data_IF_862957398761
#
_entry.id   IF_862957398761
#
_cell.length_a   1.000
_cell.length_b   1.000
_cell.length_c   1.000
_cell.angle_alpha   90.00
_cell.angle_beta   90.00
_cell.angle_gamma   90.00
#
_symmetry.space_group_name_H-M   'P 1'
#
loop_
_entity.id
_entity.type
_entity.pdbx_description
1 polymer ?
#
# COMPACT_ATOMS: atom_id res chain seq x y z
N UNK A 1 39.71 8.21 45.41
CA UNK A 1 39.13 7.24 44.05
C UNK A 1 38.10 6.98 44.03
N UNK A 2 37.29 7.21 42.98
CA UNK A 2 35.97 6.38 42.74
C UNK A 2 35.20 7.46 41.66
N UNK A 3 35.21 7.57 40.72
CA UNK A 3 34.22 8.09 39.61
C UNK A 3 33.57 6.84 38.93
N UNK A 4 32.28 6.50 39.13
CA UNK A 4 31.75 6.01 38.52
C UNK A 4 31.17 6.32 37.01
N UNK A 5 31.75 5.61 36.05
CA UNK A 5 30.75 5.60 34.68
C UNK A 5 29.87 5.42 34.32
N UNK A 6 28.97 6.28 33.66
CA UNK A 6 27.51 5.72 33.53
C UNK A 6 27.75 5.87 31.81
N UNK A 7 27.41 4.59 31.65
CA UNK A 7 28.05 4.15 30.05
C UNK A 7 26.67 4.16 29.69
N UNK A 8 26.30 5.73 28.04
CA UNK A 8 25.35 6.27 27.67
C UNK A 8 25.45 4.81 26.58
N UNK A 9 24.29 4.15 26.42
CA UNK A 9 23.78 3.27 24.67
C UNK A 9 23.76 4.59 23.84
N UNK A 10 24.42 3.35 22.89
CA UNK A 10 24.44 4.15 21.40
C UNK A 10 23.03 4.12 20.96
N UNK A 11 22.46 5.23 20.09
CA UNK A 11 21.02 5.40 19.73
C UNK A 11 20.64 4.39 18.58
N UNK A 12 21.62 3.38 18.20
CA UNK A 12 21.51 2.65 17.27
C UNK A 12 20.51 1.13 17.84
N UNK A 13 21.27 0.93 19.76
CA UNK A 13 20.82 -0.04 20.45
C UNK A 13 19.29 0.46 20.68
N UNK A 14 18.64 1.66 20.53
CA UNK A 14 17.60 2.00 21.61
C UNK A 14 16.47 1.78 20.03
N UNK A 15 17.19 1.91 18.88
CA UNK A 15 16.28 2.05 17.67
C UNK A 15 15.93 0.89 16.79
N UNK A 16 17.12 -0.35 17.20
CA UNK A 16 16.76 -1.68 17.59
C UNK A 16 15.85 -2.14 17.96
N UNK A 17 16.11 -2.21 19.15
CA UNK A 17 14.93 -1.99 20.44
C UNK A 17 13.59 -1.65 20.11
N UNK A 18 12.94 -0.84 19.43
CA UNK A 18 11.54 -0.21 19.35
C UNK A 18 11.41 -0.88 17.96
N UNK A 19 12.67 -1.37 16.87
CA UNK A 19 11.70 -2.13 15.63
C UNK A 19 11.15 -3.42 15.99
N UNK A 20 12.04 -3.96 17.14
CA UNK A 20 11.93 -5.26 17.81
C UNK A 20 10.63 -5.24 18.35
N UNK A 21 10.53 -3.97 19.02
CA UNK A 21 8.97 -3.96 20.31
C UNK A 21 7.67 -4.04 19.12
N UNK A 22 8.27 -3.32 18.22
CA UNK A 22 7.35 -3.42 17.07
C UNK A 22 6.76 -4.45 16.56
N UNK A 23 7.63 -5.55 16.63
CA UNK A 23 7.55 -6.79 15.36
C UNK A 23 7.00 -7.34 16.85
N UNK A 24 7.55 -7.80 18.03
CA UNK A 24 7.24 -8.56 19.19
C UNK A 24 5.47 -7.86 19.66
N UNK A 25 5.16 -6.66 19.87
CA UNK A 25 3.59 -6.67 20.13
C UNK A 25 2.62 -6.99 19.05
N UNK A 26 3.32 -7.36 17.89
CA UNK A 26 2.52 -7.75 16.84
C UNK A 26 2.36 -9.02 16.81
N UNK A 27 3.23 -10.23 17.49
CA UNK A 27 2.72 -11.34 17.89
C UNK A 27 2.50 -11.70 18.86
N UNK A 28 2.46 -10.68 19.86
CA UNK A 28 0.95 -11.24 21.23
C UNK A 28 0.04 -11.04 20.61
N UNK A 29 0.10 -9.83 20.02
CA UNK A 29 -1.81 -9.13 20.04
C UNK A 29 -2.58 -9.76 19.03
N UNK A 30 -1.85 -10.83 18.21
CA UNK A 30 -2.40 -11.81 17.19
C UNK A 30 -2.33 -13.32 17.98
N UNK A 31 -1.41 -13.58 19.16
CA UNK A 31 -2.32 -14.46 20.22
C UNK A 31 -3.19 -14.13 21.29
N UNK A 32 -3.16 -13.36 22.02
CA UNK A 32 -4.46 -12.49 22.88
C UNK A 32 -5.79 -12.62 22.18
N UNK A 33 -5.88 -12.54 20.56
CA UNK A 33 -7.18 -12.35 20.42
C UNK A 33 -8.03 -13.66 19.78
N UNK A 34 -7.18 -14.62 20.58
CA UNK A 34 -8.06 -16.03 20.44
C UNK A 34 -8.15 -16.67 21.81
N UNK A 35 -8.21 -15.69 22.97
CA UNK A 35 -8.24 -15.69 24.80
C UNK A 35 -9.75 -14.58 24.90
N UNK A 36 -10.02 -14.02 24.58
CA UNK A 36 -11.24 -13.11 25.39
C UNK A 36 -12.34 -13.08 24.86
N UNK A 37 -13.35 -14.28 24.92
CA UNK A 37 -14.67 -14.59 24.82
C UNK A 37 -14.78 -14.65 26.74
N UNK A 38 -16.04 -14.09 26.58
CA UNK A 38 -16.52 -13.76 27.77
C UNK A 38 -15.66 -12.39 28.69
N UNK A 39 -17.01 -11.51 28.71
CA UNK A 39 -17.66 -10.57 29.83
C UNK A 39 -18.63 -9.52 29.48
N UNK A 40 -19.24 -9.06 29.80
CA UNK A 40 -20.39 -8.04 29.66
C UNK A 40 -19.63 -7.02 30.77
N UNK A 41 -20.45 -5.48 30.62
CA UNK A 41 -20.55 -4.80 32.11
C UNK A 41 -19.86 -2.99 32.01
N UNK A 42 -21.42 -2.34 31.39
CA UNK A 42 -21.66 -1.12 31.96
C UNK A 42 -20.40 0.17 31.99
N UNK A 43 -21.20 1.46 31.13
CA UNK A 43 -21.19 2.48 31.52
C UNK A 43 -19.87 3.67 32.18
N UNK A 44 -19.73 4.48 31.67
CA UNK A 44 -19.37 6.15 31.68
C UNK A 44 -19.15 6.98 31.15
N UNK A 45 -19.73 7.68 30.75
CA UNK A 45 -19.50 8.91 29.78
C UNK A 45 -19.42 10.49 30.86
N UNK A 46 -17.94 11.09 30.46
CA UNK A 46 -18.28 12.49 31.16
C UNK A 46 -18.20 13.47 30.39
N UNK A 47 -18.51 14.61 30.45
CA UNK A 47 -19.10 16.11 29.92
C UNK A 47 -17.79 16.66 29.06
N UNK A 48 -19.10 17.94 27.98
CA UNK A 48 -18.02 18.61 27.42
C UNK A 48 -18.18 20.17 28.09
N UNK A 49 -16.75 20.69 28.30
CA UNK A 49 -16.28 21.77 28.85
C UNK A 49 -16.32 23.33 27.35
N UNK A 50 -16.62 24.16 27.72
CA UNK A 50 -17.18 25.24 26.73
C UNK A 50 -16.20 26.63 26.88
N UNK A 51 -15.46 26.74 26.44
CA UNK A 51 -15.37 28.85 25.99
C UNK A 51 -13.87 29.14 26.59
N UNK A 52 -13.19 29.86 25.67
CA UNK A 52 -13.30 31.04 25.81
C UNK A 52 -11.88 31.41 24.92
N UNK A 53 -11.85 32.30 24.09
CA UNK A 53 -10.85 32.62 22.66
C UNK A 53 -10.42 34.14 23.85
N UNK A 54 -8.99 34.31 23.80
CA UNK A 54 -9.00 36.07 23.18
C UNK A 54 -7.72 36.17 21.84
N UNK A 55 -8.25 37.00 21.72
CA UNK A 55 -8.00 37.97 20.00
C UNK A 55 -6.24 38.13 20.31
N UNK A 56 -5.57 38.31 19.35
CA UNK A 56 -3.96 39.27 19.50
C UNK A 56 -3.04 38.48 18.47
N UNK A 57 -3.65 39.40 17.34
CA UNK A 57 -2.17 39.90 16.51
C UNK A 57 -1.46 39.65 15.84
N UNK A 58 -1.26 39.65 14.51
CA UNK A 58 0.49 39.47 13.73
C UNK A 58 0.45 38.51 12.68
N UNK A 59 -0.25 39.25 11.28
CA UNK A 59 -0.32 38.42 10.16
C UNK A 59 0.94 38.33 9.32
N UNK A 60 1.84 37.83 9.25
CA UNK A 60 3.14 37.45 8.30
C UNK A 60 2.99 36.62 7.16
N UNK A 61 2.74 37.26 6.12
CA UNK A 61 2.56 36.71 4.86
C UNK A 61 3.12 35.46 4.60
N UNK A 62 2.56 34.67 4.24
CA UNK A 62 2.64 33.38 3.40
C UNK A 62 2.63 33.17 2.17
N UNK A 63 4.45 33.40 2.24
CA UNK A 63 4.56 32.81 0.66
C UNK A 63 3.70 31.85 -0.08
N UNK A 64 2.80 32.22 -1.09
CA UNK A 64 2.31 31.17 -2.09
C UNK A 64 3.32 30.49 -2.99
N UNK A 65 3.67 29.26 -2.12
CA UNK A 65 4.27 27.87 -3.03
C UNK A 65 3.40 27.79 -4.30
N UNK A 66 3.60 28.77 -5.56
CA UNK A 66 3.01 28.56 -6.89
C UNK A 66 3.12 26.93 -7.42
N UNK A 67 2.06 26.27 -7.69
CA UNK A 67 2.05 25.43 -8.37
C UNK A 67 2.33 26.03 -9.76
N UNK A 68 3.53 25.59 -10.65
CA UNK A 68 3.49 26.10 -11.76
C UNK A 68 2.58 24.83 -12.60
N UNK A 69 1.27 25.45 -13.50
CA UNK A 69 0.63 24.38 -14.31
C UNK A 69 1.86 24.02 -15.48
N UNK A 70 1.75 23.03 -15.21
CA UNK A 70 2.17 22.00 -16.47
C UNK A 70 1.45 21.98 -17.89
N UNK A 71 1.69 23.08 -18.54
CA UNK A 71 1.15 22.92 -19.94
C UNK A 71 1.38 21.94 -20.54
N UNK A 72 -0.06 20.69 -20.89
CA UNK A 72 -0.32 20.71 -22.05
C UNK A 72 0.77 19.61 -22.94
N UNK A 73 0.62 18.46 -22.41
CA UNK A 73 1.08 17.46 -23.61
C UNK A 73 -0.19 16.08 -23.26
N UNK A 74 -0.57 15.74 -24.21
CA UNK A 74 -1.58 15.28 -24.54
C UNK A 74 -0.91 14.23 -25.31
N UNK A 75 -0.56 12.88 -25.04
CA UNK A 75 -0.40 11.61 -25.13
C UNK A 75 -1.05 10.88 -26.49
N UNK A 76 -0.25 10.43 -27.82
CA UNK A 76 -0.98 10.32 -28.93
C UNK A 76 -1.25 9.17 -28.51
N UNK A 77 -2.35 8.75 -28.52
CA UNK A 77 -3.25 7.26 -28.05
C UNK A 77 -3.78 7.46 -26.40
N UNK A 78 -5.31 6.41 -26.73
CA UNK A 78 -5.97 6.85 -25.54
C UNK A 78 -5.56 5.52 -24.73
N UNK A 79 -5.31 5.88 -23.55
CA UNK A 79 -4.67 5.16 -22.72
C UNK A 79 -5.99 3.72 -22.36
N UNK A 80 -6.03 2.67 -22.56
CA UNK A 80 -6.84 1.74 -21.90
C UNK A 80 -6.10 0.96 -20.83
N UNK A 81 -7.29 0.12 -20.04
CA UNK A 81 -7.06 -0.84 -19.08
C UNK A 81 -5.64 -1.93 -19.62
N UNK A 82 -5.76 -2.11 -20.60
CA UNK A 82 -4.37 -3.04 -21.56
C UNK A 82 -3.41 -2.40 -21.59
N UNK A 83 -3.36 -1.23 -21.21
CA UNK A 83 -1.62 -0.64 -21.10
C UNK A 83 -1.49 -0.79 -19.17
N UNK A 84 -2.26 -1.18 -18.37
CA UNK A 84 -2.07 -1.30 -17.03
C UNK A 84 -1.43 -3.28 -16.69
N UNK A 85 -0.61 -3.16 -16.01
CA UNK A 85 0.09 -4.53 -15.32
C UNK A 85 -0.76 -3.60 -14.36
N UNK A 86 -1.57 -5.07 -13.60
CA UNK A 86 -1.72 -5.05 -11.84
C UNK A 86 -1.29 -6.33 -10.90
N UNK A 87 -0.37 -5.62 -10.37
CA UNK A 87 0.64 -7.24 -9.15
C UNK A 87 -0.52 -6.81 -8.04
N UNK A 88 -0.91 -8.31 -7.63
CA UNK A 88 -1.78 -8.39 -6.40
C UNK A 88 -0.58 -9.54 -5.55
N UNK A 89 -0.10 -8.85 -4.51
CA UNK A 89 0.62 -9.53 -3.98
C UNK A 89 0.05 -10.48 -2.67
N UNK A 90 0.09 -11.79 -2.43
CA UNK A 90 -0.54 -12.94 -1.58
C UNK A 90 0.42 -14.02 -1.13
N UNK A 91 -0.07 -14.59 0.02
CA UNK A 91 0.34 -15.76 0.45
C UNK A 91 -0.66 -16.74 0.31
N UNK A 92 -0.14 -18.28 0.64
CA UNK A 92 -1.18 -19.13 0.72
C UNK A 92 -2.07 -18.53 1.62
N UNK A 93 -1.85 -18.67 3.16
CA UNK A 93 -3.09 -18.58 4.21
C UNK A 93 -3.72 -17.47 3.63
N UNK A 94 -3.81 -16.39 2.89
CA UNK A 94 -5.00 -15.60 2.76
C UNK A 94 -5.04 -16.00 0.87
N UNK A 95 -5.05 -17.11 0.44
CA UNK A 95 -5.65 -17.27 -0.87
C UNK A 95 -7.71 -17.61 -0.52
N UNK A 96 -7.97 -17.78 0.83
CA UNK A 96 -9.20 -18.43 0.97
C UNK A 96 -9.76 -17.03 1.69
N UNK A 97 -8.72 -16.48 2.78
CA UNK A 97 -9.70 -15.37 3.16
C UNK A 97 -9.52 -14.42 2.55
N UNK A 98 -8.70 -13.94 1.81
CA UNK A 98 -8.33 -12.54 1.03
C UNK A 98 -8.92 -12.47 -0.30
N UNK A 99 -8.25 -13.60 -0.84
CA UNK A 99 -7.89 -13.17 -2.86
C UNK A 99 -9.58 -14.09 -3.16
N UNK A 100 -10.31 -14.84 -2.59
CA UNK A 100 -11.82 -14.95 -2.94
C UNK A 100 -12.78 -13.74 -2.68
N UNK A 101 -12.73 -12.78 -1.96
CA UNK A 101 -13.32 -11.48 -1.92
C UNK A 101 -12.99 -10.88 -3.10
N UNK A 102 -11.57 -10.79 -3.23
CA UNK A 102 -11.32 -9.84 -4.41
C UNK A 102 -11.60 -9.88 -5.48
N UNK A 103 -11.19 -11.56 -6.01
CA UNK A 103 -11.64 -12.11 -7.12
C UNK A 103 -13.47 -11.87 -7.41
N UNK A 104 -14.11 -12.18 -6.27
CA UNK A 104 -15.53 -11.99 -6.53
C UNK A 104 -15.75 -10.30 -6.82
N UNK A 105 -15.13 -9.55 -6.49
CA UNK A 105 -15.02 -8.13 -6.02
C UNK A 105 -14.02 -7.24 -7.16
N UNK A 106 -13.44 -6.65 -7.45
CA UNK A 106 -12.80 -5.70 -8.01
C UNK A 106 -11.94 -6.36 -9.38
N UNK A 107 -11.49 -7.74 -9.06
CA UNK A 107 -10.33 -8.13 -10.08
C UNK A 107 -11.60 -9.08 -10.98
N UNK A 108 -12.67 -9.21 -10.86
CA UNK A 108 -13.79 -9.62 -11.60
C UNK A 108 -13.90 -8.48 -13.00
N UNK A 109 -13.15 -7.18 -12.35
CA UNK A 109 -13.54 -6.00 -13.86
C UNK A 109 -12.37 -5.85 -14.01
N UNK A 110 -11.34 -6.11 -13.94
CA UNK A 110 -10.03 -5.98 -14.20
C UNK A 110 -9.27 -7.54 -14.62
N UNK A 111 -9.68 -8.44 -14.63
CA UNK A 111 -8.71 -9.97 -14.64
C UNK A 111 -7.76 -9.70 -15.47
N UNK A 112 -7.73 -8.98 -16.78
CA UNK A 112 -6.98 -9.13 -17.76
C UNK A 112 -5.46 -8.60 -17.52
N UNK A 113 -5.82 -7.74 -16.71
CA UNK A 113 -4.65 -6.97 -15.90
C UNK A 113 -4.32 -7.34 -15.33
N UNK A 114 -4.79 -8.79 -14.63
CA UNK A 114 -4.56 -8.65 -12.64
C UNK A 114 -3.80 -9.87 -12.71
N UNK A 115 -2.19 -10.10 -12.12
CA UNK A 115 -1.62 -11.31 -12.21
C UNK A 115 -1.15 -11.30 -10.70
N UNK A 116 -1.65 -12.50 -10.15
CA UNK A 116 -1.21 -12.39 -8.80
C UNK A 116 0.12 -13.12 -8.34
N UNK A 117 0.71 -13.14 -7.04
CA UNK A 117 1.97 -13.46 -6.81
C UNK A 117 1.86 -13.86 -5.36
N UNK A 118 2.04 -15.35 -5.41
CA UNK A 118 1.94 -16.52 -3.96
C UNK A 118 3.43 -17.38 -4.36
N UNK A 119 3.14 -17.56 -2.80
CA UNK A 119 4.26 -18.28 -2.30
C UNK A 119 3.83 -19.86 -2.63
N UNK A 120 2.66 -20.32 -2.51
CA UNK A 120 2.07 -22.07 -2.88
C UNK A 120 1.54 -22.05 -3.91
N UNK A 121 1.03 -23.40 -4.79
CA UNK A 121 0.33 -23.61 -5.25
C UNK A 121 -1.16 -24.30 -4.59
N UNK A 122 -2.04 -23.32 -5.89
CA UNK A 122 -3.34 -23.47 -5.47
C UNK A 122 -4.46 -23.46 -6.61
N UNK A 123 -5.18 -25.22 -6.77
CA UNK A 123 -5.56 -25.38 -7.99
C UNK A 123 -7.28 -24.03 -7.91
N UNK A 124 -7.90 -24.02 -6.99
CA UNK A 124 -8.29 -23.39 -7.09
C UNK A 124 -8.44 -21.99 -7.66
N UNK A 125 -7.18 -20.85 -7.06
CA UNK A 125 -7.14 -19.96 -7.56
C UNK A 125 -6.35 -20.10 -9.04
N UNK A 126 -5.89 -21.30 -9.28
CA UNK A 126 -5.38 -21.23 -10.78
C UNK A 126 -6.51 -21.39 -11.59
N UNK A 127 -7.55 -22.40 -11.15
CA UNK A 127 -9.22 -22.33 -12.18
C UNK A 127 -9.60 -21.12 -12.13
N UNK A 128 -9.78 -20.51 -11.66
CA UNK A 128 -10.06 -18.55 -11.94
C UNK A 128 -9.10 -17.87 -12.49
N UNK A 129 -7.83 -17.83 -11.77
CA UNK A 129 -6.89 -16.72 -12.59
C UNK A 129 -5.75 -17.35 -13.87
N UNK A 130 -6.21 -18.70 -14.29
CA UNK A 130 -5.18 -19.87 -14.96
C UNK A 130 -3.91 -18.83 -15.06
N UNK A 131 -3.38 -19.00 -15.99
CA UNK A 131 -1.60 -18.35 -16.41
C UNK A 131 -1.62 -16.64 -15.84
N UNK A 132 -2.78 -16.40 -15.01
CA UNK A 132 -2.32 -14.63 -14.19
C UNK A 132 -1.78 -15.49 -12.77
N UNK A 133 -2.10 -16.69 -12.12
CA UNK A 133 -1.08 -17.18 -10.74
C UNK A 133 0.33 -17.35 -11.40
N UNK A 134 1.19 -16.45 -10.24
CA UNK A 134 2.60 -16.68 -10.59
C UNK A 134 2.88 -17.35 -8.98
N UNK A 135 3.04 -18.43 -9.10
CA UNK A 135 3.80 -19.02 -8.07
C UNK A 135 5.50 -18.81 -7.67
N UNK A 136 5.98 -17.96 -7.21
CA UNK A 136 7.01 -17.44 -7.28
C UNK A 136 8.38 -18.33 -6.57
N UNK A 137 7.88 -19.34 -5.80
CA UNK A 137 8.49 -20.18 -4.51
C UNK A 137 9.39 -19.08 -3.76
N UNK A 138 8.78 -17.88 -3.25
CA UNK A 138 9.61 -17.23 -2.53
C UNK A 138 9.09 -17.81 -0.99
N UNK A 139 9.73 -17.47 -0.17
CA UNK A 139 9.32 -17.70 1.00
C UNK A 139 7.92 -17.30 1.60
N UNK A 140 6.79 -18.02 2.14
CA UNK A 140 6.09 -17.57 2.82
C UNK A 140 5.83 -16.55 3.78
N UNK A 141 7.01 -16.64 4.92
CA UNK A 141 7.06 -15.71 5.41
C UNK A 141 6.77 -14.03 5.40
N UNK A 142 6.70 -13.41 6.23
CA UNK A 142 6.11 -11.74 6.22
C UNK A 142 7.46 -10.87 6.43
N UNK A 143 8.58 -11.79 6.52
CA UNK A 143 10.33 -10.48 6.51
C UNK A 143 9.99 -9.78 4.96
N UNK A 144 11.24 -8.65 5.53
CA UNK A 144 11.42 -8.06 4.16
C UNK A 144 12.05 -8.80 2.68
N UNK A 145 12.62 -9.78 3.17
CA UNK A 145 14.05 -10.50 2.17
C UNK A 145 12.39 -11.20 1.32
N UNK A 146 11.59 -11.81 2.06
CA UNK A 146 10.30 -12.46 1.37
C UNK A 146 9.86 -11.62 0.44
N UNK A 147 9.49 -10.65 1.33
CA UNK A 147 8.62 -9.56 0.60
C UNK A 147 9.17 -9.02 -0.44
N UNK A 148 10.39 -8.72 -0.45
CA UNK A 148 11.35 -8.07 -1.60
C UNK A 148 11.42 -9.44 -2.75
N UNK A 149 11.48 -10.54 -2.15
CA UNK A 149 11.21 -12.24 -3.33
C UNK A 149 10.18 -11.26 -4.08
N UNK A 150 9.00 -11.34 -3.92
CA UNK A 150 7.92 -11.78 -4.71
C UNK A 150 8.03 -10.27 -5.15
N UNK A 151 8.05 -8.97 -4.63
CA UNK A 151 8.35 -7.33 -5.48
C UNK A 151 9.07 -7.85 -6.65
N UNK A 152 10.33 -8.71 -6.61
CA UNK A 152 11.21 -8.81 -7.70
C UNK A 152 10.32 -9.48 -8.76
N UNK A 153 9.95 -11.14 -8.54
CA UNK A 153 9.08 -11.46 -9.64
C UNK A 153 7.76 -10.48 -9.81
N UNK A 154 6.98 -9.68 -9.15
CA UNK A 154 6.24 -8.47 -9.55
C UNK A 154 6.72 -7.80 -11.16
N UNK A 155 8.08 -7.17 -10.60
CA UNK A 155 8.93 -6.24 -11.48
C UNK A 155 9.15 -6.83 -12.82
N UNK A 156 9.75 -8.10 -12.54
CA UNK A 156 10.44 -9.02 -13.83
C UNK A 156 9.30 -9.27 -14.47
N UNK A 157 7.80 -9.73 -14.02
CA UNK A 157 6.83 -10.29 -14.96
C UNK A 157 6.44 -9.05 -15.76
N UNK A 158 5.86 -7.90 -15.06
CA UNK A 158 5.60 -6.76 -15.71
C UNK A 158 6.40 -6.09 -16.91
N UNK A 159 8.15 -6.02 -16.59
CA UNK A 159 8.70 -6.00 -17.65
C UNK A 159 8.66 -6.45 -18.92
N UNK A 160 8.66 -8.02 -18.70
CA UNK A 160 8.12 -8.68 -19.72
C UNK A 160 6.39 -9.00 -20.49
N UNK A 161 5.45 -7.91 -19.52
CA UNK A 161 4.38 -8.08 -20.07
C UNK A 161 3.97 -6.90 -21.58
N UNK A 162 5.38 -5.92 -21.88
CA UNK A 162 4.72 -5.26 -22.73
C UNK A 162 4.20 -3.85 -22.05
N UNK A 163 3.09 -4.05 -21.21
CA UNK A 163 2.16 -2.84 -20.44
C UNK A 163 3.02 -1.60 -20.28
N UNK A 164 2.39 -0.88 -20.40
CA UNK A 164 2.69 0.62 -20.06
C UNK A 164 3.23 1.25 -18.69
N UNK A 165 2.05 0.70 -17.94
CA UNK A 165 1.97 1.01 -16.29
C UNK A 165 1.69 -0.03 -15.51
N UNK A 166 2.86 -0.21 -14.27
CA UNK A 166 3.21 -0.74 -13.42
C UNK A 166 2.34 -0.46 -11.95
N UNK A 167 1.60 -1.38 -11.29
CA UNK A 167 0.45 -0.99 -10.49
C UNK A 167 0.64 -2.11 -9.59
N UNK A 168 1.01 -1.75 -8.51
CA UNK A 168 1.55 -2.81 -6.75
C UNK A 168 0.08 -2.63 -6.07
N UNK A 169 -0.29 -3.84 -5.58
CA UNK A 169 -1.26 -4.05 -4.32
C UNK A 169 -1.12 -5.27 -3.50
N UNK A 170 -1.48 -4.83 -2.20
CA UNK A 170 -1.53 -5.89 -1.72
C UNK A 170 -3.20 -6.78 -1.24
N UNK A 171 -3.14 -8.02 -1.03
CA UNK A 171 -4.28 -8.85 -0.98
C UNK A 171 -5.61 -8.33 0.04
N UNK A 172 -5.00 -7.12 1.10
CA UNK A 172 -6.38 -6.27 1.33
C UNK A 172 -6.30 -5.00 0.73
N UNK A 173 -6.06 -4.71 -0.34
CA UNK A 173 -6.85 -3.47 -1.00
C UNK A 173 -8.15 -4.26 -2.11
N UNK A 174 -8.56 -2.74 -2.26
CA UNK A 174 -9.47 -3.30 -3.39
C UNK A 174 -9.40 -1.81 -4.46
N UNK A 175 -9.08 -2.20 -5.73
CA UNK A 175 -9.19 -1.02 -6.79
C UNK A 175 -10.44 -0.74 -7.23
N UNK A 176 -10.65 0.61 -7.51
CA UNK A 176 -11.27 0.94 -8.94
C UNK A 176 -10.07 1.22 -10.17
N UNK A 177 -10.84 0.36 -10.88
CA UNK A 177 -9.50 0.61 -12.64
C UNK A 177 -10.01 1.64 -13.24
N UNK A 178 -11.35 2.28 -13.31
CA UNK A 178 -12.20 3.40 -13.76
C UNK A 178 -11.32 4.27 -13.48
N UNK A 179 -11.25 4.39 -11.89
CA UNK A 179 -10.22 5.90 -11.39
C UNK A 179 -9.17 5.64 -11.65
N UNK A 180 -8.53 4.09 -11.37
CA UNK A 180 -6.98 4.45 -11.89
C UNK A 180 -6.67 4.86 -13.36
N UNK A 181 -7.21 4.17 -14.29
CA UNK A 181 -7.34 4.44 -15.79
C UNK A 181 -7.58 5.79 -15.71
N UNK A 182 -8.22 6.66 -15.04
CA UNK A 182 -8.71 8.35 -15.07
C UNK A 182 -6.83 8.99 -14.66
N UNK A 183 -6.94 8.15 -13.61
CA UNK A 183 -5.51 9.34 -13.04
C UNK A 183 -4.25 9.03 -13.95
N UNK A 184 -3.91 7.95 -14.42
CA UNK A 184 -3.40 7.38 -15.13
C UNK A 184 -3.35 8.17 -16.47
N UNK A 185 -4.13 8.47 -17.04
CA UNK A 185 -4.60 9.01 -18.37
C UNK A 185 -4.53 10.79 -18.01
N UNK A 186 -3.62 11.38 -17.19
CA UNK A 186 -3.15 12.55 -16.95
C UNK A 186 -1.49 12.43 -17.06
N UNK A 187 -0.94 11.55 -16.78
CA UNK A 187 0.50 11.08 -17.64
C UNK A 187 0.66 10.49 -18.47
N UNK A 188 2.22 10.69 -19.23
CA UNK A 188 2.47 10.24 -20.43
C UNK A 188 3.47 8.90 -19.34
N UNK A 189 3.17 8.07 -19.99
CA UNK A 189 4.17 6.19 -19.61
C UNK A 189 5.90 6.91 -20.18
N UNK A 190 5.60 7.40 -21.10
CA UNK A 190 7.08 8.00 -21.72
C UNK A 190 7.88 9.42 -20.22
N UNK A 191 7.25 9.57 -19.46
CA UNK A 191 7.70 10.51 -18.49
C UNK A 191 8.11 9.63 -17.34
N UNK A 192 9.27 9.76 -16.32
CA UNK A 192 9.28 9.16 -14.85
C UNK A 192 8.55 9.40 -14.21
N UNK A 193 7.52 8.72 -13.78
CA UNK A 193 5.95 8.62 -13.45
C UNK A 193 6.10 7.87 -11.66
N UNK A 194 6.43 7.96 -10.59
CA UNK A 194 5.45 7.53 -9.69
C UNK A 194 4.69 7.66 -8.46
N UNK A 195 3.89 6.90 -8.87
CA UNK A 195 2.11 7.58 -7.87
C UNK A 195 2.20 6.90 -6.74
N UNK A 196 1.66 7.34 -5.61
CA UNK A 196 1.31 6.99 -4.25
C UNK A 196 0.97 7.66 -3.19
N UNK A 197 0.62 6.89 -2.15
CA UNK A 197 0.28 7.49 -0.98
C UNK A 197 1.78 7.42 -0.34
N UNK A 198 2.38 8.99 0.10
CA UNK A 198 3.71 8.98 1.11
C UNK A 198 3.40 8.23 2.48
N UNK A 199 4.19 7.49 2.78
CA UNK A 199 4.12 6.70 4.12
C UNK A 199 4.31 7.59 5.45
N UNK A 200 5.35 8.84 5.15
CA UNK A 200 5.39 9.58 6.32
C UNK A 200 4.96 10.78 6.11
N UNK A 201 4.73 11.90 6.53
CA UNK A 201 4.80 13.37 6.57
C UNK A 201 6.12 13.63 6.36
N UNK A 202 7.57 12.68 6.09
CA UNK A 202 8.79 13.55 6.00
C UNK A 202 9.30 12.04 4.77
N UNK A 203 10.43 12.43 4.27
CA UNK A 203 11.43 11.25 4.58
C UNK A 203 11.98 10.85 4.76
N UNK A 204 11.76 9.41 4.69
CA UNK A 204 12.61 7.99 5.87
C UNK A 204 14.11 8.60 5.20
N UNK A 205 15.14 8.72 6.89
CA UNK A 205 16.05 8.57 7.18
C UNK A 205 16.72 6.96 7.32
N UNK A 206 17.32 6.81 6.23
CA UNK A 206 18.19 4.91 6.93
C UNK A 206 20.11 5.43 6.02
N UNK A 207 20.18 4.39 6.40
CA UNK A 207 21.49 3.84 6.18
C UNK A 207 21.87 2.75 4.99
N UNK A 208 22.46 3.24 4.11
CA UNK A 208 23.38 2.40 2.86
C UNK A 208 24.29 1.82 3.14
N UNK A 209 24.73 0.55 3.42
CA UNK A 209 25.74 -0.39 3.64
C UNK A 209 26.44 0.16 2.19
N UNK A 210 28.24 0.24 2.17
CA UNK A 210 29.22 0.34 1.75
C UNK A 210 30.06 -0.52 1.65
N UNK A 211 30.53 -0.62 0.68
CA UNK A 211 32.50 -1.44 1.17
C UNK A 211 33.21 -1.05 2.19
N UNK A 212 33.39 -2.09 2.77
CA UNK A 212 34.54 -1.76 4.07
C UNK A 212 33.53 -1.71 5.39
N UNK A 213 32.77 -2.30 5.23
CA UNK A 213 31.91 -1.94 6.51
C UNK A 213 31.67 -0.34 7.10
N UNK A 214 31.50 0.98 6.21
CA UNK A 214 31.13 1.73 6.02
C UNK A 214 29.52 2.21 5.86
N UNK A 215 28.43 2.94 6.41
CA UNK A 215 27.70 3.65 5.82
C UNK A 215 27.54 4.76 5.84
N UNK A 216 26.40 5.35 4.45
CA UNK A 216 25.99 6.23 4.17
C UNK A 216 24.65 6.65 4.35
N UNK A 217 24.49 7.76 4.94
CA UNK A 217 23.17 8.38 5.15
C UNK A 217 22.40 8.54 4.12
N UNK A 218 20.80 7.85 3.72
CA UNK A 218 19.96 8.61 2.81
C UNK A 218 19.13 8.67 3.12
N UNK A 219 18.10 9.70 2.28
CA UNK A 219 16.98 10.63 3.03
C UNK A 219 15.79 9.97 1.73
N UNK A 220 15.00 9.91 1.53
CA UNK A 220 13.94 9.45 0.52
C UNK A 220 12.86 9.51 1.06
N UNK A 221 11.33 9.63 -0.24
CA UNK A 221 10.20 9.13 0.31
C UNK A 221 9.62 7.87 -0.36
N UNK A 222 9.10 7.40 -0.32
CA UNK A 222 8.32 6.10 -0.82
C UNK A 222 6.83 5.91 -0.52
N UNK A 223 5.87 5.55 -1.69
CA UNK A 223 4.84 5.23 -1.49
C UNK A 223 4.40 3.96 -0.68
N UNK A 224 3.39 3.77 0.69
CA UNK A 224 2.93 3.09 1.08
C UNK A 224 2.80 2.20 0.33
N UNK A 225 2.97 0.43 0.70
CA UNK A 225 2.82 -0.55 -0.31
C UNK A 225 1.23 -0.70 0.04
N UNK A 226 1.09 -1.29 1.09
CA UNK A 226 -0.41 -1.28 1.27
C UNK A 226 -1.41 -0.06 1.28
N UNK A 227 -0.89 0.57 0.55
CA UNK A 227 -2.13 2.05 -0.28
C UNK A 227 -2.40 1.46 -1.82
N UNK A 228 -1.12 0.45 -1.81
CA UNK A 228 -0.87 0.58 -3.66
C UNK A 228 -0.62 1.52 -4.17
N UNK A 229 0.56 1.26 -5.30
CA UNK A 229 1.14 2.82 -6.28
C UNK A 229 1.36 2.26 -7.53
N UNK A 230 1.55 3.09 -8.31
CA UNK A 230 1.93 2.69 -9.71
C UNK A 230 3.35 3.96 -10.07
N UNK A 231 3.77 2.99 -11.33
CA UNK A 231 5.22 3.56 -11.98
C UNK A 231 5.17 3.09 -13.17
N UNK A 232 5.40 4.38 -14.23
CA UNK A 232 5.74 4.48 -15.62
C UNK A 232 6.67 3.31 -16.22
N UNK A 233 6.37 2.41 -16.80
CA UNK A 233 7.72 1.83 -18.05
C UNK A 233 9.09 2.43 -18.35
N UNK A 234 8.93 3.36 -18.34
CA UNK A 234 10.24 4.50 -18.41
C UNK A 234 11.03 4.66 -17.46
N UNK A 235 10.39 4.64 -16.21
CA UNK A 235 11.13 4.78 -14.78
C UNK A 235 11.07 3.32 -14.29
N UNK A 236 10.51 2.59 -14.62
CA UNK A 236 10.82 0.83 -14.31
C UNK A 236 12.17 0.55 -15.24
N UNK A 237 12.22 0.86 -16.61
CA UNK A 237 13.60 0.80 -17.16
C UNK A 237 14.59 0.76 -16.56
N UNK A 238 14.64 2.08 -16.10
CA UNK A 238 15.76 2.83 -15.53
C UNK A 238 16.08 2.08 -13.87
N UNK A 239 14.94 1.76 -13.19
CA UNK A 239 14.80 0.82 -12.11
C UNK A 239 15.66 -0.89 -12.51
N UNK A 240 15.90 -1.56 -13.62
CA UNK A 240 16.27 -2.73 -13.73
C UNK A 240 17.46 -3.30 -13.08
N UNK A 241 18.72 -2.14 -13.16
CA UNK A 241 19.78 -2.03 -12.87
C UNK A 241 19.83 -2.15 -11.06
N UNK A 242 19.08 -2.14 -10.36
CA UNK A 242 18.60 -2.81 -9.00
C UNK A 242 17.25 -3.72 -8.16
N UNK A 243 16.55 -3.64 -9.49
CA UNK A 243 15.34 -4.07 -9.14
C UNK A 243 15.30 -5.34 -9.75
N UNK A 244 15.72 -5.33 -10.90
CA UNK A 244 15.18 -6.62 -11.69
C UNK A 244 15.79 -7.85 -11.48
N UNK A 245 15.43 -9.18 -10.92
CA UNK A 245 15.79 -10.28 -10.60
C UNK A 245 16.65 -10.46 -9.60
N UNK A 246 17.84 -10.89 -8.55
CA UNK A 246 18.61 -10.84 -7.91
C UNK A 246 19.10 -9.23 -7.39
N UNK A 247 18.83 -8.55 -8.14
CA UNK A 247 19.10 -7.18 -7.66
C UNK A 247 18.26 -6.42 -6.88
N UNK A 248 17.02 -6.74 -6.77
CA UNK A 248 15.66 -6.40 -5.82
C UNK A 248 16.47 -6.53 -4.29
N UNK A 249 16.34 -7.75 -4.07
CA UNK A 249 16.83 -8.58 -2.67
C UNK A 249 18.28 -7.84 -2.25
N UNK A 250 19.33 -7.93 -3.44
CA UNK A 250 20.16 -7.16 -3.01
C UNK A 250 20.50 -5.78 -2.54
N UNK A 251 19.27 -4.89 -3.10
CA UNK A 251 19.41 -3.58 -2.67
C UNK A 251 18.60 -3.41 -1.97
N UNK A 252 17.73 -4.45 -1.39
CA UNK A 252 16.68 -4.16 -0.09
C UNK A 252 17.63 -4.32 1.41
N UNK A 253 18.49 -5.59 0.67
CA UNK A 253 19.59 -5.96 2.08
C UNK A 253 20.66 -4.91 2.34
N UNK A 254 20.89 -4.08 1.51
CA UNK A 254 22.24 -2.64 1.35
C UNK A 254 21.41 -1.88 2.48
N UNK A 255 20.39 -1.68 2.64
CA UNK A 255 19.57 -0.75 3.32
C UNK A 255 18.55 -0.92 4.15
N UNK A 256 18.45 -2.66 4.20
CA UNK A 256 17.80 -3.04 5.58
C UNK A 256 16.40 -2.59 5.85
N UNK A 257 15.85 -2.20 4.75
CA UNK A 257 14.27 -2.09 4.48
C UNK A 257 13.45 -2.88 3.95
N UNK A 258 12.13 -3.02 4.35
CA UNK A 258 11.30 -3.58 3.31
C UNK A 258 10.61 -3.14 1.82
N UNK A 259 10.39 -3.71 1.09
CA UNK A 259 10.03 -3.35 -0.49
C UNK A 259 9.48 -2.47 -0.90
N UNK A 260 8.78 -1.57 -0.12
CA UNK A 260 8.18 -0.46 -0.63
C UNK A 260 9.29 0.72 -0.25
N UNK A 261 9.76 0.68 1.07
CA UNK A 261 10.97 1.01 1.31
C UNK A 261 12.03 1.22 -0.33
N UNK A 262 12.64 0.12 -0.61
CA UNK A 262 13.28 -0.99 -1.63
C UNK A 262 12.78 0.09 -2.54
N UNK A 263 11.79 -0.04 -3.29
CA UNK A 263 10.90 1.30 -4.47
C UNK A 263 11.72 2.45 -4.52
N UNK A 264 10.80 3.38 -3.34
CA UNK A 264 11.47 4.19 -3.38
C UNK A 264 12.80 4.40 -3.16
N UNK A 265 13.58 3.69 -2.43
CA UNK A 265 15.18 3.96 -2.40
C UNK A 265 15.43 3.78 -3.75
N UNK A 266 15.24 2.77 -4.19
CA UNK A 266 15.78 2.93 -5.74
C UNK A 266 15.54 4.21 -6.99
N UNK A 267 13.95 4.94 -6.91
CA UNK A 267 13.40 5.62 -7.31
C UNK A 267 14.27 6.88 -7.18
N UNK A 268 14.58 7.37 -5.78
CA UNK A 268 15.01 8.52 -5.69
C UNK A 268 16.22 8.88 -5.59
N UNK A 269 17.07 7.61 -4.85
CA UNK A 269 18.32 7.46 -4.64
C UNK A 269 19.39 7.07 -5.60
N UNK A 270 18.80 5.73 -6.40
CA UNK A 270 19.38 5.70 -7.83
C UNK A 270 19.04 6.52 -9.31
N UNK A 271 18.15 6.55 -9.61
CA UNK A 271 17.50 6.99 -10.73
C UNK A 271 17.19 8.24 -10.73
N UNK A 272 17.21 8.75 -9.41
CA UNK A 272 16.71 10.45 -9.78
C UNK A 272 15.24 10.74 -10.07
N UNK A 273 14.72 9.97 -9.79
CA UNK A 273 12.92 10.13 -10.11
C UNK A 273 12.12 10.52 -8.50
N UNK A 274 11.35 11.17 -8.55
CA UNK A 274 10.41 11.52 -7.65
C UNK A 274 9.08 10.81 -6.68
N UNK A 275 8.69 10.56 -5.85
CA UNK A 275 7.81 10.13 -5.38
C UNK A 275 6.43 10.99 -5.72
N UNK A 276 5.63 11.13 -6.50
CA UNK A 276 4.24 11.80 -6.54
C UNK A 276 3.37 11.57 -5.70
N UNK A 277 2.97 12.38 -5.05
CA UNK A 277 1.90 11.98 -3.87
C UNK A 277 0.61 12.23 -4.18
N UNK A 278 -0.26 10.81 -3.81
CA UNK A 278 -1.25 10.69 -4.77
C UNK A 278 -2.72 10.82 -3.57
N UNK A 279 -3.50 11.35 -3.04
CA UNK A 279 -4.82 11.86 -2.40
C UNK A 279 -5.53 10.79 -2.63
N UNK A 280 -5.52 9.80 -3.73
CA UNK A 280 -6.34 8.70 -3.99
C UNK A 280 -6.10 7.57 -3.68
N UNK A 281 -4.67 7.15 -3.12
CA UNK A 281 -4.50 6.06 -2.88
C UNK A 281 -4.42 5.90 -1.27
N UNK A 282 -5.01 4.73 -0.45
CA UNK A 282 -5.36 4.65 0.73
C UNK A 282 -4.84 3.34 1.38
N UNK A 283 -4.16 3.54 2.63
CA UNK A 283 -3.97 1.96 3.51
C UNK A 283 -5.17 1.60 4.60
N UNK A 284 -4.99 1.02 5.25
CA UNK A 284 -5.54 0.85 6.41
C UNK A 284 -4.17 1.10 7.61
N UNK A 285 -3.09 1.50 7.40
CA UNK A 285 -2.65 2.37 8.19
C UNK A 285 -3.34 4.05 8.21
N UNK A 286 -3.70 4.43 7.85
CA UNK A 286 -4.47 6.08 7.80
C UNK A 286 -6.29 5.52 8.49
N UNK A 287 -6.80 6.59 8.79
CA UNK A 287 -8.29 6.24 9.54
C UNK A 287 -8.92 6.42 8.28
N UNK A 288 -9.40 5.46 7.80
CA UNK A 288 -10.67 5.23 6.24
C UNK A 288 -11.94 5.72 6.81
N UNK A 289 -12.44 5.96 7.85
CA UNK A 289 -13.81 6.89 8.28
C UNK A 289 -13.01 8.24 7.82
N UNK A 290 -12.41 8.65 7.92
CA UNK A 290 -12.25 10.19 7.69
C UNK A 290 -12.64 10.44 6.02
N UNK A 291 -12.68 9.28 5.19
CA UNK A 291 -12.48 9.33 3.88
C UNK A 291 -14.24 9.66 3.55
N UNK A 292 -14.64 11.16 3.25
CA UNK A 292 -16.21 11.50 2.97
C UNK A 292 -17.05 10.33 2.38
N UNK A 293 -18.11 9.38 2.22
CA UNK A 293 -18.64 8.79 1.84
C UNK A 293 -19.07 9.34 0.38
N UNK A 294 -19.10 10.69 0.14
CA UNK A 294 -19.84 11.20 -0.79
C UNK A 294 -17.85 10.86 -2.01
N UNK A 295 -17.09 10.97 -1.59
CA UNK A 295 -15.85 10.34 -2.48
C UNK A 295 -15.20 9.45 -2.54
N UNK A 296 -15.83 7.91 -1.83
CA UNK A 296 -15.16 6.56 -1.91
C UNK A 296 -15.59 6.49 -3.10
N UNK A 297 -16.46 6.26 -3.86
CA UNK A 297 -16.24 6.37 -5.37
C UNK A 297 -15.19 6.89 -6.66
N UNK A 298 -14.31 7.62 -6.18
CA UNK A 298 -13.43 8.32 -6.91
C UNK A 298 -12.28 7.70 -6.44
N UNK A 299 -12.02 7.34 -5.12
CA UNK A 299 -10.99 6.80 -4.66
C UNK A 299 -10.32 5.64 -5.80
N UNK A 300 -8.65 5.27 -6.08
CA UNK A 300 -8.16 4.56 -6.83
C UNK A 300 -7.89 3.29 -5.74
N UNK A 301 -7.69 3.19 -4.83
CA UNK A 301 -7.21 2.09 -3.87
C UNK A 301 -7.95 2.36 -2.42
N UNK A 302 -8.67 0.96 -1.71
CA UNK A 302 -9.24 1.16 -0.57
C UNK A 302 -8.60 0.19 0.00
N UNK A 303 -8.53 0.25 1.55
CA UNK A 303 -8.14 -0.90 2.10
C UNK A 303 -8.88 -1.39 3.27
N UNK A 304 -8.53 -2.53 3.59
CA UNK A 304 -9.37 -2.65 5.04
C UNK A 304 -8.12 -3.53 6.19
N UNK A 305 -8.29 -3.42 7.30
CA UNK A 305 -7.10 -4.20 8.52
C UNK A 305 -7.62 -3.69 9.74
N UNK A 306 -6.61 -4.32 10.47
CA UNK A 306 -6.26 -3.87 12.14
C UNK A 306 -5.67 -2.73 11.98
N UNK A 307 -5.89 -1.63 12.72
CA UNK A 307 -5.06 -0.34 13.01
C UNK A 307 -5.57 0.08 14.10
N UNK A 308 -4.69 0.05 15.19
CA UNK A 308 -4.88 0.81 16.37
C UNK A 308 -5.38 -0.50 17.24
N UNK A 309 -5.29 -1.78 17.01
CA UNK A 309 -6.41 -2.55 17.89
C UNK A 309 -7.44 -2.37 17.41
N UNK A 310 -8.14 -1.89 16.42
CA UNK A 310 -9.38 -1.68 15.49
C UNK A 310 -9.85 -2.07 14.13
N UNK A 311 -10.75 -2.61 14.06
CA UNK A 311 -10.87 -3.04 12.51
C UNK A 311 -11.25 -1.72 11.39
N UNK A 312 -10.10 -1.62 10.84
CA UNK A 312 -10.37 0.08 10.68
C UNK A 312 -10.71 -0.26 8.68
N UNK A 313 -12.25 0.53 8.34
CA UNK A 313 -12.67 0.21 7.36
C UNK A 313 -13.00 1.48 6.72
N UNK A 314 -13.85 1.81 5.40
CA UNK A 314 -14.71 2.95 5.34
C UNK A 314 -15.64 3.02 5.61
N UNK A 315 -15.88 4.12 5.69
CA UNK A 315 -17.95 4.16 6.30
C UNK A 315 -18.72 4.22 5.16
N UNK A 316 -19.20 3.05 4.82
CA UNK A 316 -20.17 3.09 3.76
C UNK A 316 -21.22 2.27 4.35
N UNK A 317 -22.63 2.62 3.71
CA UNK A 317 -24.12 2.43 4.50
C UNK A 317 -24.28 1.08 3.04
N UNK A 318 -24.42 0.08 3.01
CA UNK A 318 -24.38 -1.34 1.91
C UNK A 318 -25.52 -2.10 2.24
N UNK A 319 -25.44 -3.22 1.28
CA UNK A 319 -27.05 -4.06 1.13
C UNK A 319 -26.34 -4.91 1.93
N UNK A 320 -24.86 -5.05 2.21
CA UNK A 320 -24.36 -5.80 3.47
C UNK A 320 -24.76 -5.29 5.16
N UNK A 321 -24.96 -6.36 5.73
CA UNK A 321 -24.50 -5.56 7.16
C UNK A 321 -23.23 -6.01 7.82
N UNK A 322 -22.17 -5.75 8.73
CA UNK A 322 -20.92 -5.72 9.40
C UNK A 322 -20.64 -6.51 9.14
N UNK A 323 -20.98 -7.91 9.67
CA UNK A 323 -21.02 -8.89 9.88
C UNK A 323 -20.63 -10.16 8.57
N UNK A 324 -21.39 -9.74 7.35
CA UNK A 324 -21.64 -9.98 6.40
C UNK A 324 -20.37 -9.90 5.22
N UNK A 325 -19.94 -8.80 5.58
CA UNK A 325 -18.66 -7.61 4.23
C UNK A 325 -18.15 -7.44 5.47
N UNK A 326 -17.18 -7.70 6.36
CA UNK A 326 -16.69 -7.21 7.58
C UNK A 326 -15.36 -5.81 7.10
N UNK A 327 -15.00 -6.32 5.82
CA UNK A 327 -13.88 -5.43 4.95
C UNK A 327 -14.77 -4.00 4.41
N UNK A 328 -16.04 -4.19 4.10
CA UNK A 328 -16.88 -3.52 3.06
C UNK A 328 -16.59 -3.29 1.97
N UNK A 329 -16.04 -4.46 1.31
CA UNK A 329 -15.71 -4.04 -0.34
C UNK A 329 -16.78 -4.78 -1.01
N UNK A 330 -17.50 -5.76 -0.38
CA UNK A 330 -18.77 -6.00 -1.23
C UNK A 330 -19.95 -5.04 -1.13
N UNK A 331 -19.88 -4.03 -0.38
CA UNK A 331 -21.18 -3.05 -0.47
C UNK A 331 -20.07 -2.30 -1.17
N UNK A 332 -19.14 -2.16 -1.20
CA UNK A 332 -18.33 -0.90 -1.94
C UNK A 332 -18.56 -1.46 -3.63
N UNK A 333 -18.55 -2.39 -4.09
CA UNK A 333 -18.21 -3.20 -5.42
C UNK A 333 -20.00 -2.68 -5.41
N UNK A 334 -20.62 -3.10 -4.83
CA UNK A 334 -22.31 -2.56 -5.00
C UNK A 334 -22.69 -2.05 -5.56
N UNK A 335 -21.83 -0.71 -5.00
CA UNK A 335 -22.14 0.93 -5.32
C UNK A 335 -21.44 1.24 -6.89
N UNK A 336 -20.36 0.87 -6.58
CA UNK A 336 -19.47 0.76 -8.10
C UNK A 336 -20.16 -0.20 -9.40
N UNK A 337 -20.93 -0.93 -9.18
CA UNK A 337 -21.47 -2.13 -10.12
C UNK A 337 -22.50 -2.78 -9.53
N UNK A 338 -23.94 -1.81 -9.72
CA UNK A 338 -24.88 -2.59 -9.06
C UNK A 338 -25.74 -3.60 -9.19
N UNK A 339 -25.12 -3.92 -11.21
CA UNK A 339 -25.47 -4.65 -11.95
C UNK A 339 -25.28 -6.40 -11.57
N UNK A 340 -24.45 -6.05 -10.68
CA UNK A 340 -23.63 -7.41 -10.81
C UNK A 340 -24.79 -8.00 -9.58
N UNK A 341 -24.87 -9.75 -10.03
CA UNK A 341 -25.95 -10.52 -9.97
C UNK A 341 -26.23 -10.50 -8.70
N UNK A 342 -25.34 -10.81 -6.98
CA UNK A 342 -25.49 -11.36 -6.07
C UNK A 342 -25.57 -9.37 -5.26
N UNK A 343 -25.21 -8.65 -5.57
CA UNK A 343 -25.94 -6.99 -5.76
C UNK A 343 -27.06 -7.42 -5.30
N UNK A 344 -28.36 -7.58 -6.44
CA UNK A 344 -29.46 -7.42 -6.42
C UNK A 344 -30.16 -8.17 -5.42
N UNK A 345 -29.45 -9.67 -5.08
CA UNK A 345 -30.07 -10.81 -4.10
C UNK A 345 -29.74 -9.83 -2.74
N UNK A 346 -29.11 -9.21 -2.60
CA UNK A 346 -29.16 -8.36 -1.27
C UNK A 346 -29.76 -7.14 -1.07
N UNK A 347 -30.08 -6.91 -2.42
CA UNK A 347 -31.21 -5.62 -1.74
C UNK A 347 -32.38 -6.27 -1.49
N UNK A 348 -33.00 -7.28 -1.61
CA UNK A 348 -34.16 -7.67 -1.15
C UNK A 348 -35.37 -7.74 -2.62
N UNK A 349 -35.54 -8.27 -3.22
CA UNK A 349 -36.72 -8.35 -4.34
C UNK A 349 -37.47 -9.67 -3.74
#
# INVERSE_FOLDING_TARGET
MGRRLIHGLSGAAVFLVSVALLSVRHREAQETARYSGLREGMLEKPKQWSKASPEGGGGREQEDLKVHPLQGYKTDGSLTLGDIFIAVKTTKRFHQSRMELLLDTWISQAREQTYVFTDEEDDALERRMGNHVIFTNCSAEHSHLALSCKMAAEFDAFLASDRSWFCHLDDDNYLNPWALLKLLSSYSATWDVYLGKPSLNRPIQASETLPNNRTKSVRFWFATGGAGFCISRKLANKMVPWASGRNFLSTSELIRLPDDCTVGYIIECKVGGQLLPNALFHSHLENLQLIPASRLMQQVTLSYGVFENKLNVIELRGPFSPQEDPSRFRSLHCHLYPDTSWCLQAVGW
#
